data_IF_822094700864
#
_entry.id   IF_822094700864
#
_cell.length_a   1.000
_cell.length_b   1.000
_cell.length_c   1.000
_cell.angle_alpha   90.00
_cell.angle_beta   90.00
_cell.angle_gamma   90.00
#
_symmetry.space_group_name_H-M   'P 1'
#
loop_
_entity.id
_entity.type
_entity.pdbx_description
1 polymer ?
#
# COMPACT_ATOMS: atom_id res chain seq x y z
N UNK A 1 9.57 -15.28 3.52
CA UNK A 1 10.70 -16.35 4.26
C UNK A 1 9.62 -17.10 5.41
N UNK A 2 10.16 -18.59 5.19
CA UNK A 2 9.45 -19.46 5.66
C UNK A 2 9.64 -19.99 7.46
N UNK A 3 8.28 -20.38 7.77
CA UNK A 3 8.75 -21.06 9.15
C UNK A 3 9.08 -21.89 9.49
N UNK A 4 8.61 -22.94 8.39
CA UNK A 4 9.03 -24.23 8.61
C UNK A 4 8.52 -25.07 9.45
N UNK A 5 7.26 -24.44 9.96
CA UNK A 5 6.74 -25.02 11.34
C UNK A 5 4.98 -25.75 10.32
N UNK A 6 4.73 -26.70 11.04
CA UNK A 6 3.45 -27.16 10.08
C UNK A 6 2.31 -26.00 10.35
N UNK A 7 1.39 -26.03 9.78
CA UNK A 7 0.17 -25.23 10.23
C UNK A 7 0.41 -23.55 9.93
N UNK A 8 1.85 -23.69 9.21
CA UNK A 8 2.24 -21.68 8.80
C UNK A 8 1.05 -20.96 8.58
N UNK A 9 0.57 -19.93 8.57
CA UNK A 9 -0.41 -19.26 8.04
C UNK A 9 0.80 -18.03 6.65
N UNK A 10 0.47 -18.85 6.05
CA UNK A 10 0.84 -17.17 4.70
C UNK A 10 0.45 -16.30 4.67
N UNK A 11 1.73 -15.24 5.41
CA UNK A 11 1.02 -13.96 4.76
C UNK A 11 1.80 -12.89 3.95
N UNK A 12 0.99 -12.37 2.96
CA UNK A 12 1.78 -11.50 2.23
C UNK A 12 1.32 -9.98 2.93
N UNK A 13 2.93 -9.23 2.41
CA UNK A 13 2.71 -8.08 3.07
C UNK A 13 3.08 -6.97 1.36
N UNK A 14 2.17 -6.13 1.50
CA UNK A 14 2.51 -5.37 0.26
C UNK A 14 2.75 -3.76 0.65
N UNK A 15 3.95 -3.48 0.19
CA UNK A 15 4.58 -2.13 0.60
C UNK A 15 3.75 -0.92 -0.70
N UNK A 16 3.62 0.24 -0.47
CA UNK A 16 3.49 1.61 -1.13
C UNK A 16 4.49 2.20 -1.55
N UNK A 17 3.89 3.42 -1.81
CA UNK A 17 5.31 4.53 -2.25
C UNK A 17 5.33 5.79 -0.92
N UNK A 18 6.76 6.36 -0.82
CA UNK A 18 7.85 6.06 -1.17
C UNK A 18 8.79 5.08 -0.93
N UNK A 19 8.32 4.20 -0.40
CA UNK A 19 8.91 2.63 0.30
C UNK A 19 9.32 1.76 -0.42
N UNK A 20 9.39 0.30 0.18
CA UNK A 20 9.93 -0.48 -0.30
C UNK A 20 9.52 -1.92 0.22
N UNK A 21 9.92 -2.42 -0.09
CA UNK A 21 10.32 -4.29 1.08
C UNK A 21 10.75 -3.67 2.10
N UNK A 22 12.14 -2.69 1.91
CA UNK A 22 12.41 -2.47 3.42
C UNK A 22 11.63 -1.87 4.48
N UNK A 23 10.84 -1.65 4.57
CA UNK A 23 10.15 -1.35 5.44
C UNK A 23 9.54 -2.71 6.45
N UNK A 24 9.50 -3.57 5.65
CA UNK A 24 9.46 -5.25 6.45
C UNK A 24 10.26 -5.81 7.10
N UNK A 25 11.63 -5.56 6.74
CA UNK A 25 12.72 -5.94 7.22
C UNK A 25 12.85 -6.16 8.93
N UNK A 26 12.06 -5.26 9.20
CA UNK A 26 12.71 -4.94 10.80
C UNK A 26 11.47 -6.03 11.45
N UNK A 27 10.09 -5.83 11.22
CA UNK A 27 9.10 -6.53 11.79
C UNK A 27 9.26 -8.23 11.55
N UNK A 28 9.99 -8.57 10.16
CA UNK A 28 9.94 -9.93 10.07
C UNK A 28 10.24 -10.81 10.76
N UNK A 29 11.43 -10.32 11.52
CA UNK A 29 11.58 -11.72 12.71
C UNK A 29 11.14 -11.42 14.20
N UNK A 30 10.76 -10.08 13.88
CA UNK A 30 10.21 -10.21 15.57
C UNK A 30 8.07 -10.86 15.05
N UNK A 31 7.95 -10.46 14.35
CA UNK A 31 6.63 -11.85 13.80
C UNK A 31 7.11 -13.03 13.81
N UNK A 32 8.00 -13.74 13.12
CA UNK A 32 8.24 -14.98 13.19
C UNK A 32 8.85 -15.53 14.68
N UNK A 33 9.26 -14.78 15.56
CA UNK A 33 9.73 -15.21 16.98
C UNK A 33 8.58 -14.99 17.97
N UNK A 34 7.86 -13.74 17.45
CA UNK A 34 6.98 -13.52 18.89
C UNK A 34 5.41 -13.90 18.19
N UNK A 35 4.28 -14.38 17.37
CA UNK A 35 3.63 -14.60 16.87
C UNK A 35 3.31 -15.42 16.95
N UNK A 36 1.85 -15.99 17.74
CA UNK A 36 1.02 -16.88 18.29
C UNK A 36 0.60 -17.72 17.41
N UNK A 37 1.15 -17.49 15.71
CA UNK A 37 1.11 -18.70 15.06
C UNK A 37 2.15 -18.49 14.03
N UNK A 38 2.40 -19.35 13.36
CA UNK A 38 3.55 -19.92 12.78
C UNK A 38 3.27 -18.92 11.63
N UNK A 39 4.13 -18.19 10.84
CA UNK A 39 3.65 -17.58 9.99
C UNK A 39 4.68 -17.70 8.82
N UNK A 40 4.32 -17.64 6.96
CA UNK A 40 5.48 -17.79 6.23
C UNK A 40 4.93 -16.50 5.52
N UNK A 41 6.20 -15.69 5.65
CA UNK A 41 5.78 -13.85 5.13
C UNK A 41 6.54 -13.68 3.48
N UNK A 42 5.34 -13.29 3.02
CA UNK A 42 6.21 -13.25 1.15
C UNK A 42 5.67 -11.66 1.43
N UNK A 43 6.85 -11.05 0.71
CA UNK A 43 7.11 -9.43 0.52
C UNK A 43 7.46 -9.25 -0.53
N UNK A 44 6.33 -9.03 -1.62
CA UNK A 44 6.79 -8.88 -2.93
C UNK A 44 7.27 -7.41 -3.27
N UNK A 45 8.17 -7.05 -4.39
CA UNK A 45 8.27 -5.54 -4.62
C UNK A 45 6.90 -5.24 -5.49
N UNK A 46 6.39 -4.50 -5.65
CA UNK A 46 5.51 -4.05 -6.39
C UNK A 46 5.70 -3.38 -7.94
N UNK A 47 5.19 -4.11 -8.87
CA UNK A 47 5.64 -3.54 -10.53
C UNK A 47 6.14 -2.27 -10.27
N UNK A 48 7.55 -2.18 -11.13
CA UNK A 48 8.05 -0.89 -11.14
C UNK A 48 8.74 -0.61 -9.66
N UNK A 49 8.81 -1.13 -8.65
CA UNK A 49 9.70 -0.66 -8.01
C UNK A 49 10.44 -1.79 -7.50
N UNK A 50 11.48 -1.53 -6.43
CA UNK A 50 12.94 -2.27 -6.16
C UNK A 50 13.42 -3.02 -7.47
N UNK A 51 13.09 -4.61 -7.07
CA UNK A 51 13.66 -5.52 -7.92
C UNK A 51 13.05 -6.02 -8.44
N UNK A 52 11.12 -5.45 -9.11
CA UNK A 52 10.13 -5.94 -9.93
C UNK A 52 10.33 -5.62 -11.25
N UNK A 53 10.35 -6.20 -12.41
CA UNK A 53 10.21 -5.93 -13.50
C UNK A 53 9.36 -4.38 -13.69
N UNK A 54 9.48 -3.23 -14.32
CA UNK A 54 8.87 -2.31 -14.73
C UNK A 54 7.65 -2.57 -15.83
N UNK A 55 6.55 -2.00 -15.75
CA UNK A 55 5.35 -2.65 -16.66
C UNK A 55 5.82 -1.53 -17.90
N UNK A 56 5.42 -2.87 -19.24
CA UNK A 56 5.92 -1.84 -20.67
C UNK A 56 4.36 -1.40 -21.06
N UNK A 57 3.20 -1.96 -20.62
CA UNK A 57 1.94 -2.40 -21.15
C UNK A 57 1.02 -1.10 -20.13
N UNK A 58 0.51 -0.52 -20.46
CA UNK A 58 -0.85 0.40 -19.63
C UNK A 58 -1.87 -0.89 -18.50
N UNK A 59 -2.25 -0.23 -17.83
CA UNK A 59 -3.39 -1.09 -16.73
C UNK A 59 -2.92 -1.78 -15.55
N UNK A 60 -1.37 -1.47 -15.05
CA UNK A 60 -0.52 -1.81 -13.78
C UNK A 60 -1.64 -0.98 -12.79
N UNK A 61 -2.72 -1.35 -12.91
CA UNK A 61 -3.68 -0.90 -11.63
C UNK A 61 -3.64 -1.56 -10.35
N UNK A 62 -3.84 -1.34 -9.22
CA UNK A 62 -4.33 -2.26 -8.13
C UNK A 62 -4.68 -3.04 -7.73
N UNK A 63 -5.84 -3.44 -9.03
CA UNK A 63 -6.70 -4.63 -9.40
C UNK A 63 -5.95 -5.53 -10.26
N UNK A 64 -5.21 -4.75 -10.96
CA UNK A 64 -4.44 -5.94 -12.02
C UNK A 64 -3.06 -6.81 -11.07
N UNK A 65 -2.40 -5.60 -9.87
CA UNK A 65 -1.41 -6.20 -9.18
C UNK A 65 -1.91 -7.12 -8.18
N UNK A 66 -2.93 -6.91 -7.92
CA UNK A 66 -3.39 -7.65 -6.59
C UNK A 66 -3.59 -9.46 -7.63
N UNK A 67 -4.04 -9.43 -8.99
CA UNK A 67 -3.98 -10.44 -9.46
C UNK A 67 -2.68 -11.69 -9.73
N UNK A 68 -2.06 -10.19 -9.83
CA UNK A 68 -0.40 -10.38 -9.70
C UNK A 68 0.04 -11.55 -8.75
N UNK A 69 -0.48 -10.67 -7.56
CA UNK A 69 0.17 -11.30 -6.16
C UNK A 69 -0.66 -12.40 -5.91
N UNK A 70 -1.94 -12.37 -6.70
CA UNK A 70 -2.44 -13.89 -6.29
C UNK A 70 -1.99 -15.31 -7.14
N UNK A 71 -1.64 -14.91 -8.06
CA UNK A 71 -0.96 -16.61 -9.12
C UNK A 71 0.62 -16.35 -8.24
N UNK A 72 1.18 -15.17 -7.74
CA UNK A 72 2.20 -15.68 -7.22
C UNK A 72 2.11 -16.68 -5.93
N UNK A 73 0.87 -16.29 -5.19
CA UNK A 73 0.96 -17.17 -3.98
C UNK A 73 0.44 -18.05 -4.15
N UNK A 74 -0.44 -18.67 -5.03
CA UNK A 74 -1.16 -19.84 -6.05
C UNK A 74 0.79 -20.44 -6.46
N UNK A 75 1.47 -19.89 -7.09
CA UNK A 75 2.96 -20.74 -7.70
C UNK A 75 3.80 -20.78 -6.19
N UNK A 76 3.47 -20.28 -5.26
CA UNK A 76 4.63 -20.77 -4.09
C UNK A 76 3.69 -21.90 -3.45
N UNK A 77 2.22 -22.09 -4.34
CA UNK A 77 1.68 -23.42 -3.46
C UNK A 77 0.68 -23.30 -2.31
N UNK A 78 0.29 -21.78 -1.84
CA UNK A 78 -0.33 -21.18 -0.65
C UNK A 78 -2.22 -21.33 -1.55
N UNK A 79 -2.75 -21.90 -1.13
CA UNK A 79 -4.00 -22.46 -1.30
C UNK A 79 -5.10 -20.66 -0.39
N UNK A 80 -4.39 -20.89 0.72
CA UNK A 80 -5.48 -19.64 1.88
C UNK A 80 -4.30 -19.01 2.34
N UNK A 81 -4.41 -17.53 2.55
CA UNK A 81 -3.27 -16.75 2.67
C UNK A 81 -4.50 -15.76 3.40
N UNK A 82 -3.69 -14.83 4.38
CA UNK A 82 -3.43 -13.25 4.98
C UNK A 82 -2.80 -12.56 4.41
N UNK A 83 -3.85 -11.36 3.74
CA UNK A 83 -2.50 -10.31 3.38
C UNK A 83 -2.57 -8.79 3.95
N UNK A 84 -1.50 -8.22 4.01
CA UNK A 84 -1.49 -6.94 4.76
C UNK A 84 -1.28 -6.38 3.82
N UNK A 85 -1.24 -4.57 4.28
CA UNK A 85 -1.17 -3.60 3.08
C UNK A 85 -1.14 -2.54 3.54
N UNK A 86 -0.42 -1.72 3.50
CA UNK A 86 -0.64 -0.13 3.99
C UNK A 86 0.00 0.85 2.28
N UNK A 87 -0.54 2.20 2.41
CA UNK A 87 -0.68 2.99 1.07
C UNK A 87 -0.68 2.23 -0.15
N UNK A 88 -0.52 1.92 -1.26
CA UNK A 88 -0.64 1.36 -2.14
C UNK A 88 -1.00 -0.50 -2.17
N UNK A 89 -0.41 -0.59 -1.50
CA UNK A 89 -0.45 -2.49 -0.82
C UNK A 89 -1.90 -2.19 0.16
N UNK A 90 -2.50 -1.44 0.80
CA UNK A 90 -3.82 -1.41 1.32
C UNK A 90 -4.91 -1.26 -0.31
N UNK A 91 -4.47 -0.62 -0.91
CA UNK A 91 -5.43 -1.39 -1.84
C UNK A 91 -5.39 -2.57 -2.83
N UNK A 92 -4.22 -2.57 -3.46
CA UNK A 92 -3.92 -3.74 -4.12
C UNK A 92 -4.56 -4.68 -2.53
N UNK A 93 -3.90 -5.14 -1.74
CA UNK A 93 -4.49 -5.73 -0.26
C UNK A 93 -6.34 -6.02 -0.22
N UNK A 94 -6.66 -5.11 -0.81
CA UNK A 94 -8.34 -5.09 -0.87
C UNK A 94 -9.17 -5.42 -1.67
N UNK A 95 -8.32 -5.49 -2.97
CA UNK A 95 -8.40 -6.46 -4.16
C UNK A 95 -8.39 -7.69 -4.09
N UNK A 96 -7.61 -8.36 -3.37
CA UNK A 96 -7.22 -9.65 -3.39
C UNK A 96 -8.14 -10.30 -2.15
N UNK A 97 -8.76 -9.52 -1.36
CA UNK A 97 -9.98 -9.93 -0.35
C UNK A 97 -11.26 -9.92 -1.34
N UNK A 98 -11.42 -9.35 -2.08
CA UNK A 98 -12.67 -8.80 -3.36
C UNK A 98 -12.68 -9.98 -4.00
N UNK A 99 -11.51 -9.97 -4.57
CA UNK A 99 -11.16 -10.78 -6.19
C UNK A 99 -11.64 -12.66 -6.07
N UNK A 100 -10.73 -12.56 -4.45
CA UNK A 100 -10.38 -13.94 -4.08
C UNK A 100 -10.69 -14.26 -2.97
N UNK A 101 -12.40 -14.22 -2.21
CA UNK A 101 -12.58 -14.33 -0.89
C UNK A 101 -12.53 -15.68 -0.63
N UNK A 102 -11.99 -16.97 -1.48
CA UNK A 102 -12.09 -17.93 -0.64
C UNK A 102 -10.72 -18.33 -1.03
N UNK A 103 -9.85 -17.75 -1.53
CA UNK A 103 -8.36 -17.81 -0.95
C UNK A 103 -7.54 -16.53 -0.13
N UNK A 104 -8.16 -15.19 -0.13
CA UNK A 104 -7.86 -14.30 1.29
C UNK A 104 -8.87 -14.41 2.14
N UNK A 105 -8.27 -15.64 3.24
CA UNK A 105 -8.88 -15.70 4.82
C UNK A 105 -8.96 -14.54 5.51
N UNK A 106 -8.07 -13.23 5.47
CA UNK A 106 -8.12 -12.68 6.37
C UNK A 106 -7.02 -11.21 5.58
N UNK A 107 -7.62 -10.08 6.49
CA UNK A 107 -7.30 -8.95 5.84
C UNK A 107 -6.50 -8.05 6.58
N UNK A 108 -5.55 -7.41 7.12
CA UNK A 108 -4.94 -6.00 7.76
C UNK A 108 -4.34 -5.15 7.00
N UNK A 109 -4.82 -3.71 6.91
CA UNK A 109 -4.55 -2.66 6.24
C UNK A 109 -4.00 -1.07 7.67
N UNK A 110 -2.94 -1.39 7.03
CA UNK A 110 -3.02 0.18 7.68
C UNK A 110 -3.41 1.97 7.43
N UNK A 111 -3.87 1.65 5.98
CA UNK A 111 -4.27 2.95 5.56
C UNK A 111 -5.63 2.15 5.10
N UNK A 112 -7.24 2.66 5.39
CA UNK A 112 -8.04 2.30 5.08
C UNK A 112 -8.47 3.45 3.76
N UNK A 113 -8.66 3.01 2.29
CA UNK A 113 -9.00 4.16 1.32
C UNK A 113 -10.68 3.52 1.36
N UNK A 114 -11.58 4.43 1.71
CA UNK A 114 -13.18 4.13 1.36
C UNK A 114 -13.28 5.71 0.39
N UNK A 115 -14.63 5.12 0.03
CA UNK A 115 -14.97 6.20 -0.65
C UNK A 115 -17.16 6.22 -0.39
N UNK A 116 -17.42 7.65 -0.38
CA UNK A 116 -18.77 7.38 -0.57
C UNK A 116 -19.78 6.60 -0.77
N UNK A 117 -20.71 5.71 -0.33
CA UNK A 117 -21.52 5.02 -1.50
C UNK A 117 -22.21 5.81 -2.44
N UNK A 118 -22.06 5.04 -3.50
CA UNK A 118 -23.28 5.62 -4.94
C UNK A 118 -24.53 5.64 -4.53
N UNK A 119 -25.29 7.20 -4.78
CA UNK A 119 -26.24 7.03 -4.26
C UNK A 119 -26.89 8.60 -3.70
N UNK A 120 -28.08 8.83 -4.21
CA UNK A 120 -28.94 10.49 -4.35
C UNK A 120 -28.46 11.30 -2.95
N UNK A 121 -27.94 10.59 -1.88
CA UNK A 121 -27.77 10.98 -0.50
C UNK A 121 -25.98 10.42 0.02
N UNK A 122 -25.00 10.30 -0.43
CA UNK A 122 -24.15 9.97 0.07
C UNK A 122 -23.27 10.44 1.60
N UNK A 123 -24.08 11.35 1.82
CA UNK A 123 -23.79 12.06 3.03
C UNK A 123 -24.57 11.23 4.36
N UNK A 124 -25.39 10.66 4.08
CA UNK A 124 -26.55 9.86 4.76
C UNK A 124 -26.28 9.63 6.20
N UNK A 125 -26.47 9.67 7.22
CA UNK A 125 -26.00 9.26 8.51
C UNK A 125 -24.52 9.30 9.25
N UNK A 126 -23.74 10.30 8.42
CA UNK A 126 -22.50 10.90 8.73
C UNK A 126 -22.22 11.79 10.00
N UNK A 127 -21.68 11.29 10.37
CA UNK A 127 -21.90 12.06 12.31
C UNK A 127 -20.86 13.65 12.07
N UNK A 128 -21.05 14.57 12.41
CA UNK A 128 -20.53 15.19 13.16
C UNK A 128 -18.87 15.27 12.87
N UNK A 129 -18.23 14.38 13.62
CA UNK A 129 -16.35 14.20 14.23
C UNK A 129 -16.38 14.13 12.29
N UNK A 130 -17.30 12.88 12.06
CA UNK A 130 -16.80 12.38 10.37
C UNK A 130 -17.00 13.42 9.42
N UNK A 131 -17.62 14.69 9.38
CA UNK A 131 -17.73 15.26 8.55
C UNK A 131 -16.53 16.41 8.75
N UNK A 132 -15.84 16.77 9.99
CA UNK A 132 -14.83 17.54 9.96
C UNK A 132 -13.28 16.58 9.99
N UNK A 133 -13.21 15.46 9.83
CA UNK A 133 -12.41 14.67 8.85
C UNK A 133 -12.34 15.08 8.04
N UNK A 134 -13.27 14.44 7.42
CA UNK A 134 -14.03 15.21 5.29
C UNK A 134 -13.05 16.37 5.06
N UNK A 135 -13.41 17.22 6.15
CA UNK A 135 -13.02 18.77 6.33
C UNK A 135 -11.24 19.05 6.39
N UNK A 136 -11.33 18.25 6.91
CA UNK A 136 -9.89 17.95 6.77
C UNK A 136 -8.65 17.46 5.93
N UNK A 137 -9.31 16.65 5.11
CA UNK A 137 -8.88 15.78 4.27
C UNK A 137 -8.94 16.68 3.10
N UNK A 138 -10.21 17.21 3.16
CA UNK A 138 -10.09 17.91 1.70
C UNK A 138 -9.17 19.31 1.81
N UNK A 139 -8.66 19.85 3.06
CA UNK A 139 -7.82 21.03 3.22
C UNK A 139 -6.27 20.19 3.08
N UNK A 140 -6.01 18.70 3.31
CA UNK A 140 -4.65 18.11 3.25
C UNK A 140 -4.91 17.93 1.38
N UNK A 141 -5.46 17.83 1.31
CA UNK A 141 -5.39 17.18 -0.39
C UNK A 141 -5.38 18.75 -1.08
N UNK A 142 -6.03 19.77 -0.75
CA UNK A 142 -5.67 20.95 -1.30
C UNK A 142 -4.07 21.57 -0.94
N UNK A 143 -3.47 20.86 -0.08
CA UNK A 143 -2.41 21.76 0.28
C UNK A 143 -1.04 20.78 0.24
N UNK A 144 -1.59 19.08 0.14
CA UNK A 144 -0.43 18.71 -0.15
C UNK A 144 -0.16 17.04 -0.99
N UNK A 145 -1.20 17.69 -1.98
CA UNK A 145 -1.44 16.29 -3.29
C UNK A 145 -0.44 16.84 -4.51
N UNK A 146 0.12 18.19 -4.56
CA UNK A 146 1.00 18.40 -5.33
C UNK A 146 1.87 16.92 -6.00
N UNK A 147 2.13 16.50 -5.09
CA UNK A 147 3.38 15.12 -5.65
C UNK A 147 2.55 14.08 -6.42
N UNK A 148 1.41 13.96 -6.02
CA UNK A 148 0.40 13.16 -6.37
C UNK A 148 -0.28 13.34 -7.78
N UNK A 149 -0.08 14.83 -8.07
CA UNK A 149 -0.99 15.08 -9.29
C UNK A 149 -0.31 15.18 -10.79
N UNK A 150 1.48 15.26 -10.03
CA UNK A 150 2.56 15.33 -10.91
C UNK A 150 3.13 14.09 -10.92
N UNK A 151 2.90 13.33 -10.47
CA UNK A 151 3.27 11.82 -10.43
C UNK A 151 1.96 10.94 -11.16
N UNK A 152 1.06 11.34 -11.27
CA UNK A 152 -0.10 10.82 -11.89
C UNK A 152 -0.67 11.53 -13.19
N UNK A 153 0.58 12.15 -13.44
CA UNK A 153 0.04 13.30 -14.93
C UNK A 153 0.96 13.44 -15.97
N UNK A 154 2.48 13.31 -15.24
CA UNK A 154 3.44 13.78 -15.77
C UNK A 154 4.57 13.39 -14.86
N UNK A 155 4.25 11.87 -14.71
CA UNK A 155 5.50 10.81 -13.86
C UNK A 155 7.11 10.67 -14.57
N UNK A 156 7.19 10.94 -16.28
CA UNK A 156 7.99 10.76 -16.64
C UNK A 156 8.83 12.53 -16.98
N UNK A 157 8.34 13.37 -16.29
CA UNK A 157 8.60 14.83 -16.81
C UNK A 157 9.35 14.75 -15.53
N UNK A 158 8.54 14.49 -14.41
CA UNK A 158 9.35 14.57 -12.98
C UNK A 158 10.71 13.88 -12.59
N UNK A 159 10.22 12.58 -13.37
CA UNK A 159 11.37 11.17 -13.25
C UNK A 159 12.71 11.68 -13.64
N UNK A 160 13.17 12.50 -15.00
CA UNK A 160 14.27 13.32 -15.25
C UNK A 160 14.69 13.73 -14.12
N UNK A 161 14.49 14.90 -13.87
CA UNK A 161 15.02 15.50 -12.62
C UNK A 161 15.49 14.83 -11.39
N UNK A 162 14.29 13.98 -10.72
CA UNK A 162 14.91 13.04 -9.92
C UNK A 162 15.96 11.82 -9.93
N UNK A 163 15.72 11.41 -11.28
CA UNK A 163 16.59 10.71 -11.40
C UNK A 163 18.47 10.93 -12.12
N UNK A 164 18.31 12.04 -12.07
CA UNK A 164 19.67 13.43 -11.99
C UNK A 164 20.13 13.56 -11.02
N UNK A 165 19.29 14.07 -10.15
CA UNK A 165 19.48 15.05 -9.04
C UNK A 165 19.44 13.95 -7.72
N UNK A 166 20.22 13.80 -7.18
CA UNK A 166 20.35 13.36 -5.40
C UNK A 166 19.16 14.11 -4.44
N UNK A 167 20.20 15.09 -4.51
CA UNK A 167 18.98 16.13 -3.57
C UNK A 167 17.82 16.48 -4.26
N UNK A 168 17.67 16.51 -5.76
CA UNK A 168 16.26 16.26 -6.12
C UNK A 168 15.14 15.27 -5.31
N UNK A 169 16.08 14.03 -5.61
CA UNK A 169 15.67 13.15 -4.57
C UNK A 169 15.17 12.77 -3.19
N UNK A 170 15.79 13.14 -2.72
CA UNK A 170 15.71 13.41 -1.32
C UNK A 170 15.24 14.92 -1.13
N UNK A 171 14.41 15.30 -1.48
CA UNK A 171 13.84 16.44 -1.39
C UNK A 171 12.32 16.07 -1.57
N UNK A 172 11.88 15.48 -2.99
CA UNK A 172 11.29 15.31 -3.03
C UNK A 172 10.24 14.53 -2.07
N UNK A 173 11.03 12.93 -1.77
CA UNK A 173 10.75 11.82 -0.29
C UNK A 173 10.42 12.95 1.17
N UNK A 174 11.82 13.20 1.18
CA UNK A 174 11.26 13.94 2.65
C UNK A 174 10.84 15.12 3.20
N UNK A 175 10.01 15.98 1.50
CA UNK A 175 8.84 16.64 1.98
C UNK A 175 8.06 15.65 2.41
N UNK A 176 7.67 14.83 2.27
CA UNK A 176 7.38 14.19 2.59
C UNK A 176 6.71 13.64 3.70
N UNK A 177 7.52 12.88 4.20
CA UNK A 177 7.72 12.75 5.55
C UNK A 177 7.72 13.75 6.27
N UNK A 178 7.81 14.79 6.30
CA UNK A 178 7.81 15.82 7.04
C UNK A 178 6.21 16.70 6.88
N UNK A 179 5.49 16.17 5.84
CA UNK A 179 4.27 16.98 5.82
C UNK A 179 3.57 15.33 6.61
N UNK A 180 3.59 14.51 6.17
CA UNK A 180 2.71 13.18 6.68
C UNK A 180 3.22 12.85 8.67
N UNK A 181 4.21 13.37 8.77
CA UNK A 181 4.17 12.84 10.22
C UNK A 181 3.11 13.63 11.42
N UNK A 182 2.90 12.83 12.50
CA UNK A 182 2.01 13.48 12.97
C UNK A 182 2.85 14.62 14.45
N UNK A 183 2.09 16.09 14.31
CA UNK A 183 2.81 17.09 14.94
C UNK A 183 3.27 17.96 13.98
N UNK A 184 3.68 18.11 12.97
CA UNK A 184 4.11 18.72 11.68
C UNK A 184 3.34 20.38 11.65
N UNK A 185 2.47 20.20 12.57
CA UNK A 185 0.81 21.23 12.22
C UNK A 185 1.44 22.41 13.49
N UNK A 186 2.47 22.75 13.51
CA UNK A 186 3.19 24.04 14.87
C UNK A 186 4.29 24.32 14.00
N UNK A 187 4.36 24.25 12.49
CA UNK A 187 5.62 25.09 11.94
C UNK A 187 4.85 26.27 11.15
#
# INVERSE_FOLDING_TARGET
SKSYQEGAVPLMMTHGWPGSIQEFLKIIPILREQSKVPLDIICPSLPGFGFSDKPTEIGMDSENIAKIQHELMTALGYKKYVVQGGDWGSTVSKWMAELFPENCIGIHLNLVIAFPPSGDNPMEGVTADELKMLENYEKYKSQGFGYFEIQKTKPQTIGYGLNDSPIGLAAWISEKFYGWFEGSDNK
#
